data_IF_157478221976
#
_entry.id   IF_157478221976
#
_cell.length_a   1.000
_cell.length_b   1.000
_cell.length_c   1.000
_cell.angle_alpha   90.00
_cell.angle_beta   90.00
_cell.angle_gamma   90.00
#
_symmetry.space_group_name_H-M   'P 1'
#
loop_
_entity.id
_entity.type
_entity.pdbx_description
1 polymer ?
#
# COMPACT_ATOMS: atom_id res chain seq x y z
N UNK A 1 17.32 -20.28 15.00
CA UNK A 1 16.01 -19.08 15.44
C UNK A 1 14.61 -19.73 15.45
N UNK A 2 14.45 -20.74 14.72
CA UNK A 2 13.01 -21.65 14.68
C UNK A 2 12.93 -22.09 16.02
N UNK A 3 13.94 -23.01 16.74
CA UNK A 3 13.96 -23.64 18.38
C UNK A 3 13.37 -22.32 19.30
N UNK A 4 13.98 -21.47 18.89
CA UNK A 4 13.62 -20.29 20.00
C UNK A 4 11.99 -19.87 19.97
N UNK A 5 12.02 -19.90 18.95
CA UNK A 5 10.03 -19.52 19.14
C UNK A 5 8.89 -20.68 19.49
N UNK A 6 9.60 -21.49 19.24
CA UNK A 6 8.65 -22.98 19.16
C UNK A 6 7.45 -22.85 20.73
N UNK A 7 8.80 -22.66 21.81
CA UNK A 7 6.88 -23.01 22.71
C UNK A 7 6.65 -21.17 23.29
N UNK A 8 6.50 -20.41 22.54
CA UNK A 8 5.85 -19.00 22.06
C UNK A 8 4.81 -19.07 21.66
N UNK A 9 4.07 -17.77 21.66
CA UNK A 9 2.60 -17.97 21.04
C UNK A 9 2.88 -17.60 19.50
N UNK A 10 4.57 -17.03 19.07
CA UNK A 10 4.57 -16.73 18.01
C UNK A 10 4.67 -17.58 16.77
N UNK A 11 3.87 -17.26 15.74
CA UNK A 11 4.54 -18.28 14.48
C UNK A 11 5.11 -17.50 13.58
N UNK A 12 5.99 -18.37 13.24
CA UNK A 12 6.89 -17.78 12.25
C UNK A 12 6.96 -18.63 10.72
N UNK A 13 7.12 -17.77 9.36
CA UNK A 13 7.21 -18.32 8.60
C UNK A 13 8.67 -18.18 8.14
N UNK A 14 9.09 -18.67 7.23
CA UNK A 14 10.46 -18.77 6.55
C UNK A 14 10.53 -18.68 4.94
N UNK A 15 11.33 -17.39 4.47
CA UNK A 15 11.65 -17.32 2.77
C UNK A 15 12.53 -17.28 3.01
N UNK A 16 13.45 -17.35 1.78
CA UNK A 16 14.85 -17.00 1.23
C UNK A 16 14.29 -15.71 0.82
N UNK A 17 13.36 -15.56 0.21
CA UNK A 17 13.20 -14.20 -0.50
C UNK A 17 13.28 -12.60 0.26
N UNK A 18 14.41 -12.67 0.63
CA UNK A 18 14.87 -11.16 1.09
C UNK A 18 13.97 -9.61 0.35
N UNK A 19 14.94 -9.92 -1.07
CA UNK A 19 14.11 -8.89 -1.69
C UNK A 19 12.55 -9.17 -1.81
N UNK A 20 11.58 -9.66 -1.89
CA UNK A 20 10.71 -9.64 -2.06
C UNK A 20 9.68 -9.78 -0.21
N UNK A 21 10.32 -9.48 0.71
CA UNK A 21 10.40 -9.22 2.39
C UNK A 21 10.31 -7.69 1.97
N UNK A 22 11.70 -7.21 1.96
CA UNK A 22 11.81 -5.60 2.02
C UNK A 22 11.30 -4.79 1.05
N UNK A 23 10.63 -5.07 -0.19
CA UNK A 23 9.49 -4.89 -1.32
C UNK A 23 8.33 -4.60 -0.61
N UNK A 24 7.46 -6.11 -0.20
CA UNK A 24 6.26 -5.76 0.50
C UNK A 24 6.38 -4.66 1.69
N UNK A 25 7.41 -4.77 2.47
CA UNK A 25 7.32 -3.81 3.77
C UNK A 25 7.70 -2.33 3.24
N UNK A 26 7.80 -2.01 1.87
CA UNK A 26 7.59 -0.64 1.56
C UNK A 26 6.39 -0.57 1.07
N UNK A 27 5.88 -1.64 0.32
CA UNK A 27 4.85 -1.16 -0.70
C UNK A 27 3.76 -1.09 0.04
N UNK A 28 3.36 -1.88 1.18
CA UNK A 28 2.23 -1.65 2.07
C UNK A 28 1.70 -0.64 3.18
N UNK A 29 2.80 0.16 2.86
CA UNK A 29 2.64 1.55 3.30
C UNK A 29 1.69 2.53 2.45
N UNK A 30 2.37 2.68 1.15
CA UNK A 30 1.84 3.04 -0.02
C UNK A 30 0.26 3.00 -0.08
N UNK A 31 -0.14 1.65 -0.12
CA UNK A 31 -1.77 1.06 -0.50
C UNK A 31 -2.21 0.99 0.64
N UNK A 32 -1.40 1.24 2.38
CA UNK A 32 -2.52 1.81 3.04
C UNK A 32 -3.31 3.33 3.15
N UNK A 33 -2.37 3.89 2.36
CA UNK A 33 -2.62 5.46 2.18
C UNK A 33 -4.54 5.37 1.24
N UNK A 34 -4.11 4.53 0.15
CA UNK A 34 -4.90 4.84 -0.63
C UNK A 34 -5.93 4.10 -0.28
N UNK A 35 -6.41 2.63 0.74
CA UNK A 35 -7.09 2.44 0.85
C UNK A 35 -8.10 3.01 2.33
N UNK A 36 -7.35 3.89 2.98
CA UNK A 36 -7.67 5.07 3.90
C UNK A 36 -8.55 5.90 3.37
N UNK A 37 -7.86 6.39 1.70
CA UNK A 37 -9.06 7.43 1.08
C UNK A 37 -10.11 6.79 0.55
N UNK A 38 -10.14 5.25 0.16
CA UNK A 38 -11.12 4.66 -0.05
C UNK A 38 -12.15 4.51 0.64
N UNK A 39 -11.97 4.31 1.80
CA UNK A 39 -12.78 3.86 2.74
C UNK A 39 -13.48 5.77 3.39
N UNK A 40 -12.55 6.46 3.58
CA UNK A 40 -13.55 7.66 3.75
C UNK A 40 -14.51 8.24 2.75
N UNK A 41 -13.99 7.87 1.16
CA UNK A 41 -14.90 8.47 0.29
C UNK A 41 -16.42 7.34 -0.07
N UNK A 42 -16.06 5.93 0.83
CA UNK A 42 -16.74 4.83 -0.19
C UNK A 42 -17.22 4.24 1.20
N UNK A 43 -18.26 4.50 1.78
CA UNK A 43 -18.69 3.66 2.89
C UNK A 43 -19.81 2.20 2.76
N UNK A 44 -18.43 1.53 1.53
CA UNK A 44 -19.00 0.12 1.41
C UNK A 44 -17.98 -0.86 1.22
N UNK A 45 -18.60 -2.06 1.73
CA UNK A 45 -17.15 -3.19 2.18
C UNK A 45 -16.75 -3.41 0.68
N UNK A 46 -17.83 -3.46 0.16
CA UNK A 46 -17.87 -4.16 -1.98
C UNK A 46 -16.86 -3.37 -2.21
N UNK A 47 -16.56 -1.87 -2.38
CA UNK A 47 -16.06 -1.04 -2.65
C UNK A 47 -14.76 -0.70 -2.04
N UNK A 48 -14.48 -1.07 -1.10
CA UNK A 48 -13.15 -1.50 -0.32
C UNK A 48 -12.72 -2.84 -0.85
N UNK A 49 -13.34 -4.24 -1.13
CA UNK A 49 -12.70 -5.05 -1.00
C UNK A 49 -12.16 -5.50 -2.85
N UNK A 50 -13.47 -4.77 -3.49
CA UNK A 50 -13.21 -4.40 -4.61
C UNK A 50 -11.62 -3.82 -5.14
N UNK A 51 -11.09 -2.66 -4.54
CA UNK A 51 -10.78 -1.79 -4.49
C UNK A 51 -9.03 -2.75 -4.34
N UNK A 52 -9.46 -3.62 -3.29
CA UNK A 52 -7.96 -4.35 -2.33
C UNK A 52 -7.95 -5.58 -3.32
N UNK A 53 -8.61 -5.81 -4.27
CA UNK A 53 -8.11 -6.70 -5.31
C UNK A 53 -7.50 -6.26 -6.56
N UNK A 54 -7.34 -5.32 -6.68
CA UNK A 54 -6.78 -4.59 -7.55
C UNK A 54 -5.70 -3.84 -6.90
N UNK A 55 -5.62 -3.31 -6.16
CA UNK A 55 -4.52 -3.34 -5.02
C UNK A 55 -3.46 -4.52 -4.76
N UNK A 56 -3.89 -5.71 -4.91
CA UNK A 56 -3.15 -6.94 -4.80
C UNK A 56 -2.44 -7.29 -6.09
N UNK A 57 -3.15 -7.20 -7.69
CA UNK A 57 -2.77 -7.28 -8.63
C UNK A 57 -1.41 -6.36 -8.54
N UNK A 58 -1.38 -4.65 -8.13
CA UNK A 58 -0.46 -3.75 -8.41
C UNK A 58 0.69 -4.90 -7.65
N UNK A 59 0.29 -4.62 -6.28
CA UNK A 59 1.59 -5.35 -5.98
C UNK A 59 2.30 -6.77 -5.90
N UNK A 60 1.35 -7.34 -6.57
CA UNK A 60 2.35 -8.67 -7.67
C UNK A 60 3.07 -8.07 -8.63
N UNK A 61 2.55 -7.07 -9.50
CA UNK A 61 3.61 -6.72 -10.64
C UNK A 61 4.78 -6.04 -9.89
N UNK A 62 4.79 -4.89 -8.90
CA UNK A 62 5.65 -3.94 -8.46
C UNK A 62 6.46 -5.47 -7.55
N UNK A 63 6.56 -6.53 -6.95
CA UNK A 63 7.05 -7.11 -6.54
C UNK A 63 7.73 -8.10 -7.37
N UNK A 64 7.28 -8.47 -8.58
CA UNK A 64 7.98 -8.70 -9.55
C UNK A 64 8.81 -8.02 -10.20
N UNK A 65 8.39 -6.77 -10.45
CA UNK A 65 9.28 -5.77 -11.22
C UNK A 65 10.84 -5.33 -10.34
N UNK A 66 10.44 -6.04 -8.93
CA UNK A 66 11.75 -5.65 -7.63
C UNK A 66 12.39 -6.92 -7.71
N UNK A 67 12.11 -8.00 -8.62
CA UNK A 67 12.72 -9.88 -8.42
C UNK A 67 12.31 -9.94 -7.25
N UNK A 68 11.43 -10.10 -6.69
CA UNK A 68 10.67 -10.78 -5.31
C UNK A 68 9.76 -11.95 -5.68
N UNK A 69 9.53 -12.81 -4.96
CA UNK A 69 9.25 -14.27 -5.47
C UNK A 69 7.36 -13.90 -5.09
N UNK A 70 7.00 -14.62 -6.46
CA UNK A 70 4.88 -14.17 -6.01
C UNK A 70 4.53 -14.95 -4.42
N UNK A 71 5.39 -16.05 -4.43
CA UNK A 71 4.98 -16.81 -3.34
C UNK A 71 5.18 -15.95 -1.68
N UNK A 72 5.68 -15.41 -2.16
CA UNK A 72 6.24 -14.51 -0.91
C UNK A 72 5.40 -13.22 -0.36
N UNK A 73 4.44 -13.06 -1.44
CA UNK A 73 3.12 -12.19 -1.42
C UNK A 73 2.04 -13.12 -0.61
N UNK A 74 1.77 -13.82 -0.43
CA UNK A 74 1.14 -14.82 0.25
C UNK A 74 1.20 -15.34 1.71
N UNK A 75 2.89 -14.91 2.01
CA UNK A 75 2.95 -15.17 3.50
C UNK A 75 2.75 -13.89 4.31
N UNK A 76 2.47 -14.05 5.75
CA UNK A 76 2.72 -13.21 7.03
C UNK A 76 2.81 -11.46 6.05
N UNK A 77 4.24 -11.34 6.08
CA UNK A 77 4.74 -10.04 5.54
C UNK A 77 4.44 -10.09 4.26
N UNK A 78 3.84 -10.72 3.09
CA UNK A 78 3.01 -9.61 2.10
C UNK A 78 1.38 -9.67 2.72
N UNK A 79 0.06 -10.25 2.24
CA UNK A 79 -0.79 -10.31 2.53
C UNK A 79 -1.54 -10.18 3.62
N UNK A 80 -0.51 -10.20 5.07
CA UNK A 80 -1.53 -10.81 6.06
C UNK A 80 -0.62 -9.32 6.71
N UNK A 81 0.39 -8.52 6.78
CA UNK A 81 1.02 -7.23 7.09
C UNK A 81 0.38 -5.98 6.14
N UNK A 82 0.12 -6.38 4.67
CA UNK A 82 -0.62 -5.12 3.36
C UNK A 82 -1.94 -5.19 4.45
N UNK A 83 -3.20 -6.36 4.83
CA UNK A 83 -4.37 -6.45 5.19
C UNK A 83 -4.18 -5.42 6.47
N UNK A 84 -3.17 -5.79 7.79
CA UNK A 84 -2.91 -5.11 8.87
C UNK A 84 -2.87 -3.57 8.74
N UNK A 85 -1.75 -3.39 7.90
CA UNK A 85 -1.53 -1.84 7.80
C UNK A 85 -2.60 -1.19 7.44
N UNK A 86 -3.43 -1.94 6.49
CA UNK A 86 -4.35 -1.01 5.52
C UNK A 86 -5.84 -1.22 6.26
N UNK A 87 -6.03 -1.74 7.41
CA UNK A 87 -7.29 -1.53 8.29
C UNK A 87 -7.45 -1.52 9.69
N UNK A 88 -5.96 -1.69 10.22
CA UNK A 88 -5.71 -0.88 11.56
C UNK A 88 -5.88 0.35 11.83
N UNK A 89 -6.69 1.02 12.68
CA UNK A 89 -6.79 2.04 13.10
C UNK A 89 -5.67 3.11 13.20
N UNK A 90 -5.31 2.44 14.26
CA UNK A 90 -3.05 3.11 14.73
C UNK A 90 -2.19 3.30 13.39
N UNK A 91 -2.85 2.52 11.98
CA UNK A 91 -1.60 2.98 11.29
C UNK A 91 -2.07 3.85 10.68
N UNK A 92 -0.49 4.92 10.68
CA UNK A 92 -0.45 6.79 10.32
C UNK A 92 -0.58 6.47 9.06
N UNK A 93 0.15 5.86 7.88
CA UNK A 93 -0.40 5.60 6.37
C UNK A 93 -1.70 5.86 6.45
N UNK A 94 -2.70 4.61 6.87
CA UNK A 94 -4.26 4.67 6.95
C UNK A 94 -4.83 5.80 7.28
N UNK A 95 -4.48 6.45 8.52
CA UNK A 95 -5.23 7.61 9.16
C UNK A 95 -4.52 8.79 7.97
N UNK A 96 -3.52 8.70 7.71
CA UNK A 96 -2.95 9.76 6.18
C UNK A 96 -4.45 9.85 5.24
N UNK A 97 -4.67 8.75 4.50
CA UNK A 97 -5.44 8.40 3.60
C UNK A 97 -6.59 8.77 3.85
N UNK A 98 -7.36 8.62 5.44
CA UNK A 98 -8.59 8.74 5.38
C UNK A 98 -9.01 10.73 5.64
N UNK A 99 -7.68 11.06 6.09
CA UNK A 99 -7.55 12.59 6.23
C UNK A 99 -8.19 13.53 4.73
N UNK A 100 -6.89 12.60 3.95
CA UNK A 100 -6.93 13.26 2.16
C UNK A 100 -8.36 12.85 1.70
N UNK A 101 -9.01 11.75 2.51
CA UNK A 101 -10.27 11.29 1.65
C UNK A 101 -11.59 12.37 2.27
N UNK A 102 -11.30 12.43 3.38
CA UNK A 102 -11.74 13.67 3.93
C UNK A 102 -11.57 14.90 3.73
N UNK A 103 -11.31 15.32 2.47
CA UNK A 103 -10.42 16.88 2.61
C UNK A 103 -9.68 17.29 3.49
N UNK A 104 -9.09 16.90 4.16
CA UNK A 104 -8.57 17.24 5.75
C UNK A 104 -6.97 17.41 5.43
N UNK A 105 -6.52 17.05 4.07
CA UNK A 105 -4.76 17.09 3.64
C UNK A 105 -4.34 18.56 4.53
N UNK A 106 -5.06 19.14 4.11
CA UNK A 106 -3.74 20.59 4.45
C UNK A 106 -3.63 20.64 6.54
N UNK A 107 -4.84 20.43 6.98
CA UNK A 107 -4.24 20.30 8.70
C UNK A 107 -3.30 19.30 8.67
N UNK A 108 -2.64 18.37 8.12
CA UNK A 108 -1.63 17.54 8.72
C UNK A 108 -0.43 18.62 8.75
N UNK A 109 -0.18 18.63 9.85
CA UNK A 109 1.32 19.34 9.68
C UNK A 109 2.26 18.75 8.91
N UNK A 110 2.83 19.67 9.11
CA UNK A 110 4.26 19.48 7.63
C UNK A 110 5.24 18.89 8.52
N UNK A 111 4.95 18.39 9.92
CA UNK A 111 6.29 17.67 10.63
C UNK A 111 5.69 16.28 10.44
N UNK A 112 4.42 15.41 10.29
CA UNK A 112 4.12 13.77 9.97
C UNK A 112 5.22 13.47 8.79
N UNK A 113 5.86 12.86 9.10
CA UNK A 113 6.87 12.04 7.67
C UNK A 113 6.07 10.77 8.37
N UNK A 114 5.30 10.70 7.11
CA UNK A 114 4.73 9.39 6.95
C UNK A 114 5.57 8.26 5.75
N UNK A 115 6.00 6.97 6.27
CA UNK A 115 6.63 6.85 5.00
C UNK A 115 5.68 6.02 4.12
N UNK A 116 4.74 5.96 3.52
CA UNK A 116 4.05 5.56 3.04
C UNK A 116 3.94 7.01 1.83
N UNK A 117 4.22 8.15 1.76
CA UNK A 117 4.42 9.02 1.02
C UNK A 117 6.00 9.08 0.42
N UNK A 118 6.46 8.97 1.10
CA UNK A 118 8.10 8.99 0.28
C UNK A 118 8.57 7.50 -0.15
N UNK A 119 7.98 6.52 0.19
CA UNK A 119 7.80 5.25 -0.47
C UNK A 119 7.02 5.12 -2.18
N UNK A 120 5.83 6.00 -2.19
CA UNK A 120 5.23 6.46 -3.23
C UNK A 120 6.34 7.00 -4.35
N UNK A 121 7.01 7.97 -4.21
CA UNK A 121 7.78 8.76 -4.91
C UNK A 121 8.99 7.81 -4.97
N UNK A 122 9.69 6.88 -4.03
CA UNK A 122 10.98 6.25 -4.75
C UNK A 122 10.42 5.22 -5.25
N UNK A 123 9.13 4.19 -5.08
CA UNK A 123 9.02 3.51 -6.27
C UNK A 123 8.75 3.73 -7.30
N UNK A 124 7.82 5.44 -7.83
CA UNK A 124 7.37 5.44 -8.65
C UNK A 124 8.84 6.18 -9.65
N UNK A 125 10.05 6.47 -8.99
CA UNK A 125 11.06 6.85 -9.35
C UNK A 125 11.85 6.00 -10.14
N UNK A 126 11.76 3.99 -9.70
CA UNK A 126 12.63 3.12 -9.96
C UNK A 126 11.68 2.39 -11.08
N UNK A 127 10.79 2.52 -11.33
CA UNK A 127 10.05 2.02 -12.22
C UNK A 127 9.77 2.83 -13.51
N UNK A 128 9.84 1.92 -14.52
CA UNK A 128 9.56 2.39 -15.93
C UNK A 128 8.07 2.45 -16.35
N UNK A 129 8.07 3.32 -17.42
CA UNK A 129 6.73 3.96 -17.80
C UNK A 129 6.13 2.78 -18.47
N UNK A 130 6.17 1.72 -18.99
CA UNK A 130 5.17 0.48 -19.47
C UNK A 130 4.92 -0.40 -17.82
N UNK A 131 5.40 -0.38 -16.94
CA UNK A 131 5.28 -0.91 -15.77
C UNK A 131 4.15 -0.07 -15.04
N UNK A 132 4.63 1.33 -15.03
CA UNK A 132 3.84 2.69 -14.50
C UNK A 132 1.85 2.27 -15.31
N UNK A 133 2.27 2.03 -16.64
CA UNK A 133 0.79 1.77 -17.49
C UNK A 133 -0.25 0.51 -17.08
N UNK A 134 0.70 -0.27 -16.18
CA UNK A 134 -0.10 -1.51 -15.92
C UNK A 134 -0.29 -1.40 -13.75
N UNK A 135 -0.37 -0.06 -13.90
CA UNK A 135 -0.05 0.57 -11.73
C UNK A 135 -1.07 1.76 -11.72
N UNK A 136 -2.24 1.65 -12.62
CA UNK A 136 -2.95 2.89 -12.35
C UNK A 136 -3.57 3.77 -11.15
N UNK A 137 -3.45 2.96 -9.82
CA UNK A 137 -3.69 3.16 -8.48
C UNK A 137 -2.42 4.18 -8.03
N UNK A 138 -1.32 3.37 -7.88
CA UNK A 138 -0.41 3.65 -7.38
C UNK A 138 0.44 5.41 -8.35
N UNK A 139 -0.13 5.12 -10.01
CA UNK A 139 -0.28 6.65 -10.47
C UNK A 139 -0.80 7.37 -9.87
N UNK A 140 -2.12 7.10 -10.05
CA UNK A 140 -3.08 7.98 -9.01
C UNK A 140 -2.66 8.63 -7.56
N UNK A 141 -1.85 7.69 -6.83
CA UNK A 141 -1.33 8.34 -6.24
C UNK A 141 -0.33 9.31 -6.01
N UNK A 142 0.45 8.55 -6.92
CA UNK A 142 1.66 9.55 -7.21
C UNK A 142 1.23 11.46 -7.63
N UNK A 143 0.51 11.22 -8.50
CA UNK A 143 0.06 12.21 -9.16
C UNK A 143 -0.65 13.14 -8.11
N UNK A 144 -1.34 12.70 -6.90
CA UNK A 144 -1.99 13.94 -5.99
C UNK A 144 -0.98 13.59 -5.32
N UNK A 145 -0.25 13.75 -4.75
CA UNK A 145 1.15 13.97 -3.73
C UNK A 145 2.30 14.86 -5.24
N UNK A 146 2.02 14.95 -6.02
CA UNK A 146 2.92 15.70 -7.11
C UNK A 146 1.92 17.05 -7.44
N UNK A 147 0.87 16.76 -7.22
CA UNK A 147 -0.28 18.13 -7.42
C UNK A 147 -0.37 19.17 -6.26
N UNK A 148 -0.98 20.62 -6.67
CA UNK A 148 -1.36 21.41 -5.61
C UNK A 148 -2.61 21.01 -5.33
N UNK A 149 -3.41 19.84 -6.04
CA UNK A 149 -4.31 19.82 -5.75
C UNK A 149 -5.06 19.10 -4.31
N UNK A 150 -5.56 19.31 -3.82
CA UNK A 150 -6.20 18.77 -2.61
C UNK A 150 -7.29 18.03 -2.54
N UNK A 151 -7.61 17.45 -3.38
CA UNK A 151 -8.77 16.28 -4.01
C UNK A 151 -8.53 15.23 -4.63
N UNK A 152 -7.96 14.20 -4.12
CA UNK A 152 -8.02 13.09 -4.36
C UNK A 152 -9.54 12.34 -5.55
N UNK A 153 -9.30 12.21 -6.91
CA UNK A 153 -10.36 11.53 -7.49
C UNK A 153 -10.22 10.27 -7.57
N UNK A 154 -11.03 9.23 -6.96
CA UNK A 154 -11.42 8.08 -8.14
C UNK A 154 -12.20 7.61 -9.03
N UNK A 155 -11.96 7.77 -10.10
CA UNK A 155 -13.07 6.89 -11.00
C UNK A 155 -13.07 5.17 -10.91
N UNK A 156 -14.17 4.65 -10.33
CA UNK A 156 -13.85 3.57 -10.11
C UNK A 156 -14.39 2.42 -11.36
N UNK A 157 -14.80 2.91 -12.69
CA UNK A 157 -15.11 2.73 -13.79
C UNK A 157 -13.98 2.59 -14.36
N UNK A 158 -12.96 3.25 -14.45
CA UNK A 158 -11.65 3.35 -15.28
C UNK A 158 -10.67 2.57 -14.37
N UNK A 159 -10.62 2.13 -13.61
CA UNK A 159 -9.91 1.30 -13.22
C UNK A 159 -10.35 -0.41 -13.33
N UNK A 160 -9.71 -0.88 -14.44
CA UNK A 160 -9.87 -2.27 -15.00
C UNK A 160 -8.87 -3.35 -14.52
#
# INVERSE_FOLDING_TARGET
IYSIFQKTCINLEYTKDIIGVEILGVIKNMYAILLGIVDAKYSSPNTRFMILSKVFKEIKILNKEFHGDTETLFLACGFGDVCLTSFNDLSRNRTLGISIGKGLFNNVSDNIIVEGVNSVNTIFSQIDKSTVNKLPLLEKLFLFFQSESHSFELDLKSIN
#
